data_IF_885217078629
#
_entry.id   IF_885217078629
#
_cell.length_a   1.000
_cell.length_b   1.000
_cell.length_c   1.000
_cell.angle_alpha   90.00
_cell.angle_beta   90.00
_cell.angle_gamma   90.00
#
_symmetry.space_group_name_H-M   'P 1'
#
loop_
_entity.id
_entity.type
_entity.pdbx_description
1 polymer ?
#
# COMPACT_ATOMS: atom_id res chain seq x y z
N UNK A 1 -23.45 3.42 -16.07
CA UNK A 1 -24.09 2.00 -15.34
C UNK A 1 -23.02 2.20 -13.81
N UNK A 2 -24.01 2.54 -12.76
CA UNK A 2 -23.29 2.72 -11.49
C UNK A 2 -22.51 1.43 -10.99
N UNK A 3 -21.13 1.33 -10.89
CA UNK A 3 -20.41 0.16 -10.51
C UNK A 3 -20.88 -0.28 -9.02
N UNK A 4 -20.89 -1.55 -8.40
CA UNK A 4 -21.50 -1.30 -6.96
C UNK A 4 -20.39 -2.78 -6.80
N UNK A 5 -20.12 -2.51 -5.37
CA UNK A 5 -19.42 -3.44 -5.06
C UNK A 5 -19.42 -3.33 -3.10
N UNK A 6 -20.76 -3.59 -2.85
CA UNK A 6 -21.10 -3.56 -1.53
C UNK A 6 -20.50 -5.14 -0.79
N UNK A 7 -19.91 -5.36 0.30
CA UNK A 7 -19.97 -6.04 1.04
C UNK A 7 -18.80 -7.12 0.53
N UNK A 8 -17.75 -5.93 -0.44
CA UNK A 8 -16.33 -5.87 -0.84
C UNK A 8 -15.61 -5.36 0.45
N UNK A 9 -14.27 -5.73 1.02
CA UNK A 9 -13.51 -5.39 1.87
C UNK A 9 -12.14 -4.76 0.95
N UNK A 10 -11.77 -3.86 1.00
CA UNK A 10 -11.02 -3.03 0.08
C UNK A 10 -9.71 -2.51 0.91
N UNK A 11 -8.28 -2.53 0.89
CA UNK A 11 -7.24 -2.46 1.67
C UNK A 11 -6.44 -1.34 1.25
N UNK A 12 -6.43 -0.33 1.32
CA UNK A 12 -5.55 0.61 0.39
C UNK A 12 -4.66 1.55 1.22
N UNK A 13 -3.25 1.23 0.42
CA UNK A 13 -2.24 1.32 0.80
C UNK A 13 -1.60 3.34 0.87
N UNK A 14 -1.23 3.95 1.46
CA UNK A 14 -0.85 5.19 1.39
C UNK A 14 -2.13 6.05 0.78
N UNK A 15 -3.22 5.77 1.45
CA UNK A 15 -4.66 6.43 1.18
C UNK A 15 -4.71 7.77 1.64
N UNK A 16 -3.91 8.27 2.44
CA UNK A 16 -4.45 9.81 2.83
C UNK A 16 -4.11 10.61 1.72
N UNK A 17 -3.39 10.43 0.22
CA UNK A 17 -3.32 11.50 -0.49
C UNK A 17 -3.15 11.02 -1.95
N UNK A 18 -3.68 12.09 -3.11
CA UNK A 18 -2.86 11.61 -4.35
C UNK A 18 -3.81 10.50 -4.75
N UNK A 19 -3.20 9.57 -5.73
CA UNK A 19 -3.94 8.92 -6.30
C UNK A 19 -4.39 7.27 -5.28
N UNK A 20 -4.24 7.02 -3.94
CA UNK A 20 -4.22 6.10 -2.78
C UNK A 20 -5.77 6.84 -2.45
N UNK A 21 -5.82 8.13 -2.33
CA UNK A 21 -6.70 8.63 -1.75
C UNK A 21 -8.13 8.91 -3.28
N UNK A 22 -7.40 8.99 -4.25
CA UNK A 22 -8.96 9.06 -5.33
C UNK A 22 -9.46 7.59 -5.49
N UNK A 23 -8.45 6.68 -5.14
CA UNK A 23 -8.62 5.21 -5.16
C UNK A 23 -9.58 4.94 -3.79
N UNK A 24 -9.25 5.46 -2.94
CA UNK A 24 -9.91 4.50 -1.39
C UNK A 24 -11.55 5.60 -1.14
N UNK A 25 -11.56 6.62 -2.12
CA UNK A 25 -13.03 7.99 -2.34
C UNK A 25 -13.87 7.23 -3.82
N UNK A 26 -13.14 6.51 -4.93
CA UNK A 26 -14.03 5.87 -5.70
C UNK A 26 -14.16 4.47 -5.22
N UNK A 27 -13.52 3.79 -4.40
CA UNK A 27 -14.10 2.37 -4.00
C UNK A 27 -15.60 2.64 -2.90
N UNK A 28 -15.12 3.22 -2.03
CA UNK A 28 -15.65 4.08 -0.91
C UNK A 28 -17.15 4.35 -1.33
N UNK A 29 -17.15 5.17 -2.76
CA UNK A 29 -18.74 5.64 -3.49
C UNK A 29 -18.91 4.08 -4.05
N UNK A 30 -18.32 3.68 -4.58
CA UNK A 30 -18.90 2.24 -5.16
C UNK A 30 -19.61 0.99 -4.14
N UNK A 31 -19.50 1.63 -2.81
CA UNK A 31 -20.35 0.74 -1.72
C UNK A 31 -19.06 -0.47 -0.64
N UNK A 32 -18.00 -0.41 -1.54
CA UNK A 32 -16.76 -0.95 -0.40
C UNK A 32 -16.73 -0.63 1.24
N UNK A 33 -16.36 -1.44 2.32
CA UNK A 33 -15.79 -0.90 3.37
C UNK A 33 -14.41 -1.17 2.89
N UNK A 34 -14.05 -0.10 3.09
CA UNK A 34 -12.77 0.81 2.67
C UNK A 34 -11.47 0.77 4.10
N UNK A 35 -10.38 -0.14 3.92
CA UNK A 35 -8.88 0.05 5.14
C UNK A 35 -8.23 1.39 4.51
N UNK A 36 -8.10 2.36 5.04
CA UNK A 36 -7.03 2.66 4.94
C UNK A 36 -5.75 2.50 5.14
N UNK A 37 -4.74 2.54 4.78
CA UNK A 37 -3.53 1.94 5.46
C UNK A 37 -2.77 3.31 5.46
N UNK A 38 -2.32 3.83 6.55
CA UNK A 38 -1.58 5.40 6.12
C UNK A 38 -0.25 5.06 7.84
N UNK A 39 0.25 6.34 7.57
CA UNK A 39 1.55 5.93 8.36
C UNK A 39 1.46 7.38 9.18
N UNK A 40 1.07 8.71 8.81
CA UNK A 40 0.61 9.30 9.68
C UNK A 40 -0.65 9.35 10.26
N UNK A 41 -0.94 9.60 11.39
CA UNK A 41 -2.32 9.26 11.89
C UNK A 41 -2.85 10.16 11.63
N UNK A 42 -3.27 11.64 11.39
CA UNK A 42 -3.63 12.71 12.03
C UNK A 42 -4.06 13.12 10.20
N UNK A 43 -3.10 12.91 9.32
CA UNK A 43 -3.50 12.90 7.91
C UNK A 43 -4.42 12.03 7.56
N UNK A 44 -4.18 10.33 8.03
CA UNK A 44 -5.49 9.98 7.69
C UNK A 44 -6.70 10.12 8.69
N UNK A 45 -6.89 10.66 9.39
CA UNK A 45 -8.02 10.80 10.11
C UNK A 45 -8.80 12.06 8.89
N UNK A 46 -8.06 13.15 8.73
CA UNK A 46 -8.46 14.01 7.94
C UNK A 46 -9.01 13.48 6.62
N UNK A 47 -8.16 12.16 6.07
CA UNK A 47 -8.97 11.69 4.92
C UNK A 47 -9.58 10.91 4.83
N UNK A 48 -9.84 10.19 5.94
CA UNK A 48 -11.01 9.54 6.38
C UNK A 48 -12.17 10.21 6.49
N UNK A 49 -12.21 11.29 7.34
CA UNK A 49 -13.38 11.78 7.62
C UNK A 49 -13.93 12.80 5.89
N UNK A 50 -12.79 13.40 5.15
CA UNK A 50 -12.91 13.71 3.60
C UNK A 50 -13.97 12.79 3.44
N UNK A 51 -13.35 11.23 3.22
CA UNK A 51 -14.09 10.60 1.90
C UNK A 51 -15.67 9.77 2.76
N UNK A 52 -15.71 10.21 4.10
CA UNK A 52 -16.85 9.42 4.41
C UNK A 52 -18.13 10.53 4.39
N UNK A 53 -17.78 11.99 4.18
CA UNK A 53 -18.52 12.78 3.55
C UNK A 53 -18.98 13.20 2.59
N UNK A 54 -18.15 12.89 1.86
CA UNK A 54 -18.05 13.23 0.07
C UNK A 54 -18.62 12.02 -0.83
N UNK A 55 -18.71 10.85 0.15
CA UNK A 55 -19.51 9.34 -0.25
C UNK A 55 -20.64 9.28 0.55
N UNK A 56 -20.73 9.40 1.40
CA UNK A 56 -21.82 9.53 2.75
C UNK A 56 -21.53 7.53 2.93
N UNK A 57 -20.29 7.03 2.65
CA UNK A 57 -20.47 5.64 2.88
C UNK A 57 -19.59 5.68 4.55
N UNK A 58 -20.31 5.15 5.61
CA UNK A 58 -19.76 5.29 6.79
C UNK A 58 -18.30 3.85 7.24
N UNK A 59 -18.17 3.14 6.42
CA UNK A 59 -17.68 1.83 5.79
C UNK A 59 -16.22 2.09 5.52
N UNK A 60 -15.78 3.38 5.99
CA UNK A 60 -14.52 3.68 5.64
C UNK A 60 -13.60 3.93 7.00
N UNK A 61 -12.38 3.25 7.00
CA UNK A 61 -11.40 2.85 8.48
C UNK A 61 -10.52 3.33 8.14
N UNK A 62 -9.91 3.70 9.28
CA UNK A 62 -8.05 4.09 9.17
C UNK A 62 -7.43 3.04 10.05
N UNK A 63 -6.00 2.39 9.35
CA UNK A 63 -5.09 1.46 10.10
C UNK A 63 -3.56 2.49 10.30
N UNK A 64 -3.25 2.49 11.30
CA UNK A 64 -2.07 3.26 11.00
C UNK A 64 -1.13 2.22 10.98
N UNK A 65 0.26 2.24 10.30
CA UNK A 65 0.84 1.29 9.45
C UNK A 65 1.94 2.21 9.17
N UNK A 66 3.41 2.16 9.60
CA UNK A 66 4.64 2.59 8.89
C UNK A 66 4.88 1.45 7.47
N UNK A 67 4.97 1.00 6.56
CA UNK A 67 5.42 0.16 5.69
C UNK A 67 7.00 0.20 5.19
N UNK A 68 7.54 0.90 5.72
CA UNK A 68 8.90 0.85 6.26
C UNK A 68 9.85 0.12 7.44
N UNK A 69 8.90 -0.61 8.01
CA UNK A 69 8.94 -1.29 8.95
C UNK A 69 8.06 -2.90 8.95
N UNK A 70 9.12 -3.88 8.49
CA UNK A 70 8.58 -4.96 8.72
C UNK A 70 7.44 -5.67 9.82
N UNK A 71 8.67 -5.36 11.26
CA UNK A 71 7.57 -5.41 12.49
C UNK A 71 6.26 -4.56 12.82
N UNK A 72 6.36 -3.46 12.48
CA UNK A 72 4.99 -2.33 11.88
C UNK A 72 3.95 -3.15 11.05
N UNK A 73 4.64 -3.85 9.58
CA UNK A 73 3.61 -4.52 8.83
C UNK A 73 2.92 -5.46 9.19
N UNK A 74 3.99 -6.74 10.47
CA UNK A 74 3.40 -7.93 11.17
C UNK A 74 2.56 -7.91 12.08
N UNK A 75 2.53 -6.82 13.01
CA UNK A 75 1.57 -6.22 14.22
C UNK A 75 0.40 -5.60 13.26
N UNK A 76 0.53 -5.12 12.48
CA UNK A 76 -0.64 -4.55 11.37
C UNK A 76 -1.58 -5.62 11.13
N UNK A 77 -1.06 -6.49 10.12
CA UNK A 77 -1.60 -7.94 9.44
C UNK A 77 -2.02 -9.04 10.59
N UNK A 78 -1.24 -8.91 11.92
CA UNK A 78 -1.96 -9.78 13.56
C UNK A 78 -3.38 -8.59 13.58
N UNK A 79 -3.30 -7.67 13.86
CA UNK A 79 -4.01 -7.26 14.22
C UNK A 79 -5.77 -6.77 13.21
N UNK A 80 -4.89 -7.03 12.06
CA UNK A 80 -6.66 -6.89 10.87
C UNK A 80 -6.83 -8.20 10.91
N UNK A 81 -6.29 -9.63 11.11
CA UNK A 81 -6.15 -10.78 11.19
C UNK A 81 -7.44 -11.15 12.04
N UNK A 82 -7.12 -10.45 13.19
CA UNK A 82 -8.11 -11.07 14.40
C UNK A 82 -9.25 -10.42 13.90
N UNK A 83 -9.78 -9.85 13.20
CA UNK A 83 -10.66 -9.06 12.71
C UNK A 83 -11.35 -10.46 12.01
N UNK A 84 -11.16 -11.43 11.82
CA UNK A 84 -11.78 -12.79 10.34
C UNK A 84 -12.33 -11.81 9.73
N UNK A 85 -12.16 -10.83 8.88
CA UNK A 85 -12.32 -10.14 7.93
C UNK A 85 -11.87 -10.71 6.34
N UNK A 86 -12.47 -11.19 5.22
CA UNK A 86 -11.88 -11.85 4.18
C UNK A 86 -11.97 -9.99 3.22
N UNK A 87 -10.17 -10.05 2.84
CA UNK A 87 -9.57 -9.08 1.76
C UNK A 87 -10.05 -9.52 0.60
N UNK A 88 -11.39 -8.45 -0.22
CA UNK A 88 -11.37 -9.16 -0.95
C UNK A 88 -10.43 -8.08 -2.33
N UNK A 89 -9.81 -6.85 -2.13
CA UNK A 89 -8.84 -5.95 -2.75
C UNK A 89 -8.09 -5.52 -1.86
N UNK A 90 -6.79 -5.42 -2.19
CA UNK A 90 -5.46 -5.43 -1.42
C UNK A 90 -4.92 -4.15 -3.00
N UNK A 91 -4.76 -3.23 -2.59
CA UNK A 91 -4.29 -1.78 -3.03
C UNK A 91 -2.92 -1.57 -2.66
N UNK A 92 -1.71 -1.96 -3.20
CA UNK A 92 -0.55 -2.02 -2.89
C UNK A 92 0.05 -0.81 -3.53
N UNK A 93 -0.55 0.83 -2.94
CA UNK A 93 -0.37 2.18 -3.98
C UNK A 93 0.57 2.78 -2.75
N UNK A 94 0.90 2.50 -1.86
CA UNK A 94 1.96 3.06 -1.08
C UNK A 94 3.64 3.26 -2.08
N UNK A 95 4.16 4.15 -1.84
CA UNK A 95 5.22 4.90 -2.55
C UNK A 95 5.87 5.77 -1.83
N UNK A 96 7.59 5.87 -2.09
CA UNK A 96 8.20 6.95 -1.54
C UNK A 96 9.80 7.22 -2.84
N UNK A 97 9.81 7.95 -2.53
CA UNK A 97 10.90 8.29 -3.10
C UNK A 97 11.94 9.68 -2.64
N UNK A 98 12.87 9.05 -1.30
CA UNK A 98 13.85 9.91 -1.21
C UNK A 98 15.07 9.81 -1.79
N UNK A 99 15.48 11.05 -1.61
CA UNK A 99 16.41 11.83 -2.61
C UNK A 99 17.86 11.19 -1.96
N UNK A 100 17.73 10.88 -0.32
CA UNK A 100 19.53 10.75 0.25
C UNK A 100 19.07 8.88 0.55
N UNK A 101 20.43 8.75 0.23
CA UNK A 101 20.33 6.83 0.80
C UNK A 101 19.99 7.11 2.52
N UNK A 102 18.81 6.85 2.73
CA UNK A 102 18.72 6.63 4.48
C UNK A 102 18.28 5.10 4.50
N UNK A 103 18.84 4.60 5.72
CA UNK A 103 18.57 3.50 6.59
C UNK A 103 17.51 2.81 7.22
N UNK A 104 16.79 2.11 7.11
CA UNK A 104 15.43 1.79 8.31
C UNK A 104 16.15 1.38 9.72
N UNK A 105 15.24 1.85 10.76
CA UNK A 105 16.03 1.33 12.09
C UNK A 105 16.20 -0.59 11.82
N UNK A 106 15.49 -1.13 10.90
CA UNK A 106 15.45 -2.91 10.52
C UNK A 106 16.86 -2.88 9.60
N UNK A 107 17.67 -1.80 9.39
CA UNK A 107 18.71 -1.85 8.35
C UNK A 107 18.50 -1.82 6.83
N UNK A 108 17.29 -1.53 5.95
CA UNK A 108 17.17 -1.63 5.32
C UNK A 108 17.56 -0.46 4.40
N UNK A 109 17.87 0.20 2.85
CA UNK A 109 17.75 1.30 2.09
C UNK A 109 16.01 1.74 2.56
N UNK A 110 15.87 2.76 2.37
CA UNK A 110 14.70 3.37 2.97
C UNK A 110 13.29 3.09 1.75
N UNK A 111 13.67 3.42 0.37
CA UNK A 111 12.95 3.63 -0.71
C UNK A 111 12.55 2.03 -0.47
N UNK A 112 13.51 1.35 -0.55
CA UNK A 112 13.35 -0.21 -1.04
C UNK A 112 12.82 -1.05 -0.20
N UNK A 113 12.39 -0.56 1.32
CA UNK A 113 11.96 -0.59 2.31
C UNK A 113 10.40 -0.92 2.29
N UNK A 114 10.21 0.40 1.97
CA UNK A 114 8.55 0.64 1.51
C UNK A 114 7.86 0.17 0.15
N UNK A 115 9.34 0.38 -1.05
CA UNK A 115 8.23 0.07 -2.31
C UNK A 115 8.55 -1.09 -2.86
N UNK A 116 8.92 -1.93 -2.02
CA UNK A 116 9.55 -3.26 -2.67
C UNK A 116 9.25 -4.22 -1.23
N UNK A 117 10.02 -4.04 -0.25
CA UNK A 117 9.74 -5.04 0.79
C UNK A 117 8.39 -4.92 1.64
N UNK A 118 7.94 -3.75 2.16
CA UNK A 118 6.52 -3.51 2.41
C UNK A 118 5.54 -3.71 1.88
N UNK A 119 5.70 -3.80 0.42
CA UNK A 119 4.46 -3.96 -0.46
C UNK A 119 4.36 -5.78 -0.80
N UNK A 120 5.66 -6.14 -0.58
CA UNK A 120 5.44 -7.98 -0.94
C UNK A 120 5.16 -8.31 0.65
N UNK A 121 5.75 -7.98 1.78
CA UNK A 121 5.35 -8.41 3.49
C UNK A 121 3.90 -8.11 3.27
N UNK A 122 3.15 -6.79 3.10
CA UNK A 122 1.93 -6.66 3.20
C UNK A 122 1.06 -7.69 2.34
N UNK A 123 1.67 -7.50 1.56
CA UNK A 123 0.64 -9.02 0.18
C UNK A 123 0.72 -10.63 1.25
N UNK A 124 2.10 -10.98 1.32
CA UNK A 124 2.32 -12.00 1.82
C UNK A 124 1.54 -12.72 3.02
N UNK A 125 1.36 -11.45 4.29
CA UNK A 125 1.16 -11.69 5.55
C UNK A 125 -0.82 -11.49 5.19
N UNK A 126 -1.07 -11.07 4.14
CA UNK A 126 -2.68 -10.72 4.22
C UNK A 126 -3.42 -11.88 3.43
N UNK A 127 -2.07 -13.15 2.47
CA UNK A 127 -2.53 -14.26 1.70
C UNK A 127 -3.72 -14.81 2.15
N UNK A 128 -3.83 -15.15 3.74
CA UNK A 128 -4.94 -15.89 3.93
C UNK A 128 -6.25 -15.37 4.33
N UNK A 129 -5.71 -14.17 4.25
CA UNK A 129 -7.49 -13.15 4.33
C UNK A 129 -7.86 -13.02 2.70
N UNK A 130 -6.91 -13.00 1.96
CA UNK A 130 -7.40 -12.99 0.20
C UNK A 130 -7.58 -14.03 -0.08
N UNK A 131 -7.05 -15.28 0.58
CA UNK A 131 -7.80 -16.86 0.35
C UNK A 131 -9.58 -16.81 0.68
N UNK A 132 -9.63 -16.36 2.11
CA UNK A 132 -11.26 -16.35 1.90
C UNK A 132 -11.91 -16.00 1.50
N UNK A 133 -11.35 -14.82 0.24
CA UNK A 133 -11.88 -14.06 -0.56
C UNK A 133 -12.41 -14.14 -1.72
N UNK A 134 -11.35 -15.64 -2.02
CA UNK A 134 -11.34 -16.28 -3.16
C UNK A 134 -12.71 -17.04 -3.80
N UNK A 135 -13.02 -16.78 -5.43
CA UNK A 135 -12.23 -16.45 -6.32
C UNK A 135 -12.20 -14.93 -6.65
N UNK A 136 -12.92 -14.29 -5.95
CA UNK A 136 -12.86 -12.66 -6.19
C UNK A 136 -12.15 -12.01 -5.59
N UNK A 137 -10.97 -12.45 -4.91
CA UNK A 137 -9.68 -11.54 -4.31
C UNK A 137 -8.85 -11.58 -5.88
N UNK A 138 -8.37 -9.98 -5.48
CA UNK A 138 -7.71 -8.76 -6.38
C UNK A 138 -6.27 -8.34 -5.47
N UNK A 139 -5.30 -8.62 -6.01
CA UNK A 139 -3.98 -7.88 -5.66
C UNK A 139 -4.07 -7.06 -6.66
N UNK A 140 -3.60 -5.48 -6.37
CA UNK A 140 -3.16 -4.49 -7.48
C UNK A 140 -2.18 -3.97 -6.91
N UNK A 141 -0.89 -3.83 -7.65
CA UNK A 141 0.66 -2.81 -7.48
C UNK A 141 0.46 -2.33 -8.04
N UNK A 142 0.54 -0.47 -7.49
CA UNK A 142 0.77 0.53 -8.25
C UNK A 142 2.02 0.43 -8.42
N UNK A 143 2.61 0.39 -9.84
CA UNK A 143 3.96 1.13 -10.27
C UNK A 143 4.22 1.94 -10.76
N UNK A 144 4.90 2.54 -11.98
CA UNK A 144 4.99 3.36 -12.17
C UNK A 144 5.93 3.63 -13.74
N UNK A 145 5.55 4.41 -14.80
CA UNK A 145 6.49 4.33 -15.91
C UNK A 145 8.16 4.74 -15.90
N UNK A 146 8.49 5.26 -14.88
CA UNK A 146 9.77 5.54 -14.13
C UNK A 146 10.16 4.25 -14.32
N UNK A 147 10.06 2.70 -14.29
CA UNK A 147 10.84 1.52 -14.34
C UNK A 147 10.86 1.27 -15.69
N UNK A 148 10.45 2.01 -16.84
CA UNK A 148 10.77 1.86 -18.55
C UNK A 148 12.23 2.30 -18.29
N UNK A 149 12.64 2.93 -17.85
CA UNK A 149 14.30 3.37 -17.70
C UNK A 149 15.92 2.73 -16.96
N UNK A 150 14.98 1.41 -16.32
CA UNK A 150 16.27 0.60 -15.79
C UNK A 150 15.91 -0.97 -16.23
N UNK A 151 16.79 -1.91 -16.00
CA UNK A 151 16.62 -3.05 -16.35
C UNK A 151 16.34 -3.50 -14.50
N UNK A 152 16.02 -4.72 -14.78
CA UNK A 152 15.65 -5.12 -13.14
C UNK A 152 17.63 -5.81 -12.94
N UNK A 153 17.67 -5.57 -11.24
CA UNK A 153 18.84 -5.49 -10.69
C UNK A 153 18.64 -6.61 -9.73
N UNK A 154 19.75 -7.38 -9.44
CA UNK A 154 20.51 -8.04 -8.09
C UNK A 154 20.43 -7.05 -6.84
N UNK A 155 21.02 -6.16 -7.39
CA UNK A 155 21.53 -4.75 -5.81
C UNK A 155 20.13 -4.03 -5.76
N UNK A 156 19.08 -4.45 -4.98
CA UNK A 156 17.93 -3.87 -4.72
C UNK A 156 17.75 -2.65 -3.99
N UNK A 157 18.90 -2.66 -2.87
CA UNK A 157 19.01 -1.44 -1.88
C UNK A 157 20.15 -0.39 -2.05
N UNK A 158 20.74 -0.10 -3.77
CA UNK A 158 21.12 0.35 -4.07
C UNK A 158 22.93 0.59 -3.26
N UNK A 159 23.33 -0.37 -3.53
CA UNK A 159 24.37 -0.73 -2.49
C UNK A 159 26.11 0.34 -2.85
N UNK A 160 26.17 0.42 -4.12
CA UNK A 160 27.05 0.83 -5.34
C UNK A 160 27.05 2.49 -5.42
N UNK A 161 28.23 2.84 -5.45
CA UNK A 161 28.33 4.36 -5.89
C UNK A 161 27.19 5.36 -5.58
N UNK A 162 27.08 6.22 -6.09
CA UNK A 162 26.66 7.71 -5.74
C UNK A 162 25.42 7.59 -5.65
N UNK A 163 24.43 7.42 -4.68
CA UNK A 163 23.07 7.61 -4.39
C UNK A 163 22.36 8.28 -5.09
N UNK A 164 21.34 7.29 -6.03
CA UNK A 164 20.38 8.64 -6.94
C UNK A 164 19.04 8.10 -6.56
N UNK A 165 18.01 8.88 -5.50
CA UNK A 165 16.61 8.47 -5.49
C UNK A 165 15.74 8.24 -6.61
N UNK A 166 16.07 9.09 -7.75
CA UNK A 166 15.11 8.95 -8.67
C UNK A 166 15.62 7.72 -9.38
N UNK A 167 16.54 7.21 -9.42
CA UNK A 167 17.09 6.14 -10.07
C UNK A 167 16.89 5.07 -9.10
N UNK A 168 16.83 4.62 -7.66
CA UNK A 168 16.64 3.79 -6.81
C UNK A 168 14.94 3.46 -7.11
N UNK A 169 13.99 4.39 -7.26
CA UNK A 169 12.63 4.63 -7.27
C UNK A 169 12.49 3.81 -8.26
N UNK A 170 13.15 4.40 -9.47
CA UNK A 170 12.45 3.36 -10.82
C UNK A 170 13.13 2.16 -10.58
N UNK A 171 14.48 1.88 -9.97
CA UNK A 171 14.64 0.09 -9.82
C UNK A 171 13.39 -0.09 -9.13
N UNK A 172 13.35 0.11 -8.01
CA UNK A 172 12.09 -0.50 -7.03
C UNK A 172 11.02 -0.49 -8.01
N UNK A 173 10.41 0.29 -8.70
CA UNK A 173 9.21 0.22 -9.50
C UNK A 173 9.39 -1.07 -10.58
N UNK A 174 10.50 -0.92 -10.93
CA UNK A 174 10.73 -2.24 -12.08
C UNK A 174 11.08 -3.55 -11.33
N UNK A 175 11.19 -3.53 -10.05
CA UNK A 175 11.01 -5.24 -9.06
C UNK A 175 9.60 -5.40 -9.16
N UNK A 176 8.54 -4.56 -9.30
CA UNK A 176 6.92 -4.66 -8.54
C UNK A 176 6.67 -5.17 -9.66
N UNK A 177 6.96 -5.04 -11.06
CA UNK A 177 6.62 -5.90 -12.46
C UNK A 177 7.59 -7.04 -13.09
N UNK A 178 8.37 -7.66 -12.31
CA UNK A 178 8.83 -8.62 -12.68
C UNK A 178 9.02 -9.36 -12.04
#
# INVERSE_FOLDING_TARGET
MEIRIEGKNCVVTGANSGIGFATAEALASCGATVYMVCRNKEKGETALSKIQSSTGNPNVHLEVCDLSSISKIKSFASRFSSKDVPVHVLVNNAGLMEQKRVTTSEGFELNFAVNVLGTYATTELMLPLLEIASPDARVITVSSGGMYTTPLTSDLQFSDGKFSGAEQYARNKRVQVS
#
